data_IF_993573574779
#
_entry.id   IF_993573574779
#
_cell.length_a   1.000
_cell.length_b   1.000
_cell.length_c   1.000
_cell.angle_alpha   90.00
_cell.angle_beta   90.00
_cell.angle_gamma   90.00
#
_symmetry.space_group_name_H-M   'P 1'
#
loop_
_entity.id
_entity.type
_entity.pdbx_description
1 polymer ?
#
# COMPACT_ATOMS: atom_id res chain seq x y z
N UNK A 1 7.75 15.46 -0.72
CA UNK A 1 6.22 14.81 -0.55
C UNK A 1 5.56 14.74 -1.56
N UNK A 2 5.57 16.35 -2.23
CA UNK A 2 4.55 16.55 -3.31
C UNK A 2 5.19 15.75 -4.51
N UNK A 3 6.42 15.45 -4.89
CA UNK A 3 6.55 14.34 -5.77
C UNK A 3 6.19 13.22 -6.07
N UNK A 4 5.75 12.21 -4.74
CA UNK A 4 5.25 11.10 -5.01
C UNK A 4 4.23 11.02 -5.06
N UNK A 5 3.33 11.64 -4.69
CA UNK A 5 1.86 11.72 -4.42
C UNK A 5 1.68 12.00 -5.83
N UNK A 6 2.38 12.94 -6.48
CA UNK A 6 2.21 12.87 -8.14
C UNK A 6 2.15 12.12 -9.02
N UNK A 7 2.96 11.18 -8.52
CA UNK A 7 3.75 9.94 -9.18
C UNK A 7 2.21 8.56 -9.28
N UNK A 8 2.04 8.93 -7.90
CA UNK A 8 0.99 7.97 -7.51
C UNK A 8 -0.23 8.40 -8.52
N UNK A 9 -0.69 9.66 -8.11
CA UNK A 9 -1.94 9.78 -8.69
C UNK A 9 -1.75 9.51 -10.34
N UNK A 10 -0.34 9.13 -11.04
CA UNK A 10 -0.61 9.25 -12.95
C UNK A 10 -0.33 7.54 -12.73
N UNK A 11 0.40 6.68 -11.91
CA UNK A 11 -0.47 5.33 -12.07
C UNK A 11 -1.64 4.77 -11.88
N UNK A 12 -2.07 5.61 -11.03
CA UNK A 12 -3.50 5.40 -11.01
C UNK A 12 -4.28 5.38 -12.38
N UNK A 13 -4.68 7.00 -12.97
CA UNK A 13 -4.75 7.33 -13.82
C UNK A 13 -4.55 6.43 -15.51
N UNK A 14 -2.91 6.11 -15.38
CA UNK A 14 -2.46 5.09 -16.67
C UNK A 14 -3.13 3.83 -16.06
N UNK A 15 -2.98 3.21 -14.73
CA UNK A 15 -4.05 2.19 -14.69
C UNK A 15 -6.24 1.68 -15.35
N UNK A 16 -6.35 3.04 -15.10
CA UNK A 16 -7.79 3.57 -15.40
C UNK A 16 -7.98 3.27 -16.59
N UNK A 17 -6.70 4.05 -17.58
CA UNK A 17 -6.89 4.39 -19.19
C UNK A 17 -6.95 2.93 -19.51
N UNK A 18 -6.30 2.09 -18.88
CA UNK A 18 -5.92 0.44 -19.18
C UNK A 18 -7.07 -0.58 -19.18
N UNK A 19 -7.45 -0.48 -18.01
CA UNK A 19 -9.23 -0.95 -17.58
C UNK A 19 -9.65 -0.39 -18.43
N UNK A 20 -9.90 0.49 -18.95
CA UNK A 20 -11.54 1.64 -19.71
C UNK A 20 -10.91 0.45 -21.53
N UNK A 21 -9.23 0.56 -21.95
CA UNK A 21 -9.02 0.30 -23.08
C UNK A 21 -9.80 -1.52 -22.89
N UNK A 22 -9.26 -2.23 -21.85
CA UNK A 22 -9.46 -3.95 -21.50
C UNK A 22 -10.83 -4.40 -21.38
N UNK A 23 -11.92 -3.27 -21.16
CA UNK A 23 -13.41 -3.68 -21.13
C UNK A 23 -13.47 -3.40 -22.39
N UNK A 24 -13.02 -2.27 -23.42
CA UNK A 24 -13.46 -2.50 -24.76
C UNK A 24 -13.08 -3.49 -25.53
N UNK A 25 -12.21 -3.88 -25.43
CA UNK A 25 -11.29 -4.71 -26.23
C UNK A 25 -11.19 -6.51 -25.60
N UNK A 26 -11.86 -6.48 -24.57
CA UNK A 26 -11.57 -8.03 -24.06
C UNK A 26 -12.46 -9.16 -24.56
N UNK A 27 -13.46 -8.47 -25.16
CA UNK A 27 -14.77 -9.80 -25.58
C UNK A 27 -14.39 -11.01 -24.55
N UNK A 28 -14.95 -12.08 -25.26
CA UNK A 28 -14.61 -13.77 -24.74
C UNK A 28 -13.18 -14.09 -24.76
N UNK A 29 -12.04 -13.42 -24.83
CA UNK A 29 -10.22 -13.40 -24.57
C UNK A 29 -10.31 -13.77 -23.37
N UNK A 30 -10.08 -14.97 -22.74
CA UNK A 30 -10.08 -15.06 -21.32
C UNK A 30 -8.66 -14.59 -20.81
N UNK A 31 -7.20 -14.63 -21.83
CA UNK A 31 -6.65 -13.93 -21.06
C UNK A 31 -6.61 -12.21 -20.84
N UNK A 32 -7.49 -11.66 -21.68
CA UNK A 32 -8.07 -10.37 -21.75
C UNK A 32 -8.74 -9.82 -20.25
N UNK A 33 -9.63 -10.45 -20.41
CA UNK A 33 -10.64 -10.89 -18.79
C UNK A 33 -9.84 -10.72 -17.59
N UNK A 34 -8.68 -11.50 -17.60
CA UNK A 34 -7.89 -12.05 -16.45
C UNK A 34 -6.95 -10.74 -16.79
N UNK A 35 -6.68 -10.29 -17.27
CA UNK A 35 -5.80 -8.67 -17.26
C UNK A 35 -6.53 -7.81 -16.79
N UNK A 36 -7.42 -7.91 -17.52
CA UNK A 36 -9.07 -7.04 -16.52
C UNK A 36 -9.50 -6.94 -15.29
N UNK A 37 -9.08 -8.18 -14.57
CA UNK A 37 -9.30 -8.64 -13.30
C UNK A 37 -8.08 -7.71 -12.26
N UNK A 38 -7.23 -8.50 -13.07
CA UNK A 38 -5.33 -7.75 -12.52
C UNK A 38 -5.42 -6.29 -12.14
N UNK A 39 -5.80 -5.77 -13.05
CA UNK A 39 -5.69 -4.40 -13.29
C UNK A 39 -6.62 -3.63 -12.28
N UNK A 40 -7.49 -4.20 -12.11
CA UNK A 40 -8.96 -3.13 -11.23
C UNK A 40 -8.33 -3.71 -9.59
N UNK A 41 -7.69 -4.95 -9.53
CA UNK A 41 -7.24 -5.68 -7.80
C UNK A 41 -5.98 -4.60 -7.73
N UNK A 42 -5.24 -4.19 -8.42
CA UNK A 42 -4.35 -3.77 -8.66
C UNK A 42 -4.35 -2.55 -8.26
N UNK A 43 -5.53 -1.29 -8.76
CA UNK A 43 -5.67 -0.54 -8.53
C UNK A 43 -6.26 0.03 -7.33
N UNK A 44 -6.94 -1.22 -6.34
CA UNK A 44 -7.62 -0.74 -5.21
C UNK A 44 -7.34 -1.25 -4.36
N UNK A 45 -5.37 -1.76 -4.70
CA UNK A 45 -4.55 -2.43 -3.65
C UNK A 45 -3.50 -1.36 -3.19
N UNK A 46 -3.48 -0.40 -4.82
CA UNK A 46 -2.58 0.86 -4.73
C UNK A 46 -3.00 1.79 -3.59
N UNK A 47 -4.68 2.17 -3.99
CA UNK A 47 -5.31 3.22 -3.19
C UNK A 47 -5.28 2.76 -1.39
N UNK A 48 -5.82 1.32 -1.53
CA UNK A 48 -5.64 1.12 0.03
C UNK A 48 -4.45 0.81 0.98
N UNK A 49 -3.17 1.01 0.21
CA UNK A 49 -1.65 1.15 0.59
C UNK A 49 -1.53 2.54 0.96
N UNK A 50 -1.78 3.40 0.03
CA UNK A 50 -2.19 5.10 0.45
C UNK A 50 -2.32 5.27 1.02
N UNK A 51 -3.86 5.11 1.67
CA UNK A 51 -4.28 5.40 3.05
C UNK A 51 -3.95 4.46 4.55
N UNK A 52 -3.04 3.74 4.05
CA UNK A 52 -2.45 3.10 5.19
C UNK A 52 -1.24 3.87 5.25
N UNK A 53 -0.85 4.16 4.63
CA UNK A 53 0.21 4.86 4.69
C UNK A 53 0.39 6.31 4.99
N UNK A 54 -0.84 6.70 4.74
CA UNK A 54 -1.27 7.99 5.45
C UNK A 54 -1.77 7.82 6.75
N UNK A 55 -2.25 6.99 7.35
CA UNK A 55 -2.94 6.59 8.66
C UNK A 55 -1.44 6.02 9.61
N UNK A 56 -0.42 5.59 8.61
CA UNK A 56 0.81 5.15 9.28
C UNK A 56 1.49 6.37 9.66
N UNK A 57 1.50 7.28 8.93
CA UNK A 57 2.40 8.88 8.83
C UNK A 57 1.50 9.05 10.24
N UNK A 58 0.38 9.43 10.15
CA UNK A 58 -0.37 10.27 11.38
C UNK A 58 -0.17 9.97 12.53
N UNK A 59 0.39 8.06 12.52
CA UNK A 59 0.78 7.25 14.31
C UNK A 59 1.64 7.97 14.07
N UNK A 60 2.86 8.04 12.76
CA UNK A 60 4.41 8.27 13.56
C UNK A 60 4.74 9.95 14.20
N UNK A 61 3.97 11.01 13.30
CA UNK A 61 3.62 12.21 13.44
C UNK A 61 3.11 12.47 15.26
N UNK A 62 2.37 11.77 15.70
CA UNK A 62 1.87 12.05 17.09
C UNK A 62 3.17 11.73 17.93
N UNK A 63 3.77 12.66 18.05
CA UNK A 63 5.17 12.07 19.56
C UNK A 63 4.74 11.70 20.54
N UNK A 64 4.38 10.40 20.38
CA UNK A 64 3.86 9.00 21.59
C UNK A 64 4.29 8.09 21.06
N UNK A 65 5.44 7.87 20.48
CA UNK A 65 5.42 6.01 21.06
C UNK A 65 5.32 5.97 21.83
N UNK A 66 4.59 5.01 22.43
CA UNK A 66 4.39 4.93 24.10
C UNK A 66 5.56 3.56 24.04
N UNK A 67 6.49 3.37 24.76
CA UNK A 67 7.16 2.26 25.01
C UNK A 67 7.47 0.87 24.81
N UNK A 68 7.45 0.71 22.98
CA UNK A 68 6.71 -0.65 22.77
C UNK A 68 8.53 -0.97 21.92
N UNK A 69 9.15 -0.39 22.38
CA UNK A 69 10.65 -0.44 21.94
C UNK A 69 11.35 -1.80 23.50
N UNK A 70 10.66 -1.67 24.69
CA UNK A 70 10.72 -2.51 26.01
C UNK A 70 11.28 -3.62 25.81
N UNK A 71 10.98 -4.34 24.41
CA UNK A 71 10.99 -6.11 24.64
C UNK A 71 12.18 -6.14 23.83
N UNK A 72 13.66 -6.06 24.42
CA UNK A 72 14.71 -6.65 24.25
C UNK A 72 15.88 -5.91 25.39
N UNK A 73 15.30 -6.09 26.52
CA UNK A 73 16.27 -4.89 27.43
C UNK A 73 15.47 -5.90 29.18
N UNK A 74 15.64 -7.16 29.08
CA UNK A 74 15.23 -7.80 30.84
C UNK A 74 15.42 -8.93 30.88
N UNK A 75 16.63 -9.77 30.05
CA UNK A 75 17.73 -10.95 30.43
C UNK A 75 18.11 -10.63 31.21
N UNK A 76 18.20 -9.98 32.30
CA UNK A 76 19.33 -9.85 33.47
C UNK A 76 19.36 -11.09 34.41
N UNK A 77 20.34 -11.84 34.04
CA UNK A 77 20.46 -12.97 34.52
C UNK A 77 20.96 -12.60 36.42
N UNK A 78 19.88 -13.39 37.20
CA UNK A 78 20.15 -13.48 38.52
C UNK A 78 20.92 -14.02 38.98
N UNK A 79 22.60 -14.03 38.64
CA UNK A 79 23.55 -14.76 39.33
C UNK A 79 24.50 -13.77 39.37
N UNK A 80 24.71 -12.64 40.44
CA UNK A 80 26.15 -11.72 40.83
C UNK A 80 25.48 -11.81 42.37
N UNK A 81 25.73 -11.46 43.45
CA UNK A 81 25.94 -12.25 44.81
C UNK A 81 24.95 -12.56 45.28
#
# INVERSE_FOLDING_TARGET
MISDDISLDKLIADIDQQIEVLTAIAGDSAILQEQLRIHKESREALINQDLELARLAELLDQDNIPEFTTIIEASKDPSSE
#
